data_IF_622701046506
#
_entry.id   IF_622701046506
#
_cell.length_a   1.000
_cell.length_b   1.000
_cell.length_c   1.000
_cell.angle_alpha   90.00
_cell.angle_beta   90.00
_cell.angle_gamma   90.00
#
_symmetry.space_group_name_H-M   'P 1'
#
loop_
_entity.id
_entity.type
_entity.pdbx_description
1 polymer ?
#
# COMPACT_ATOMS: atom_id res chain seq x y z
N UNK A 1 61.06 -9.95 -14.69
CA UNK A 1 59.38 -10.44 -14.95
C UNK A 1 58.38 -10.35 -14.14
N UNK A 2 57.73 -9.57 -14.07
CA UNK A 2 56.56 -9.28 -12.99
C UNK A 2 55.88 -9.60 -14.60
N UNK A 3 54.56 -10.85 -13.85
CA UNK A 3 53.40 -11.37 -13.91
C UNK A 3 51.99 -10.37 -13.63
N UNK A 4 51.40 -9.62 -14.19
CA UNK A 4 50.52 -9.03 -13.89
C UNK A 4 48.69 -9.80 -14.23
N UNK A 5 48.70 -10.49 -12.60
CA UNK A 5 47.39 -10.65 -12.69
C UNK A 5 46.50 -10.16 -13.10
N UNK A 6 45.51 -10.48 -14.39
CA UNK A 6 44.12 -9.99 -14.89
C UNK A 6 43.43 -10.77 -13.72
N UNK A 7 42.86 -10.02 -12.97
CA UNK A 7 41.53 -10.60 -12.56
C UNK A 7 40.21 -10.63 -13.67
N UNK A 8 39.43 -11.61 -14.09
CA UNK A 8 38.65 -11.19 -15.35
C UNK A 8 38.00 -11.39 -13.89
N UNK A 9 36.96 -10.28 -13.40
CA UNK A 9 35.56 -10.19 -12.81
C UNK A 9 34.96 -11.05 -14.47
N UNK A 10 34.16 -12.03 -13.71
CA UNK A 10 33.23 -12.80 -14.75
C UNK A 10 32.16 -11.27 -14.45
N UNK A 11 31.08 -11.17 -15.37
CA UNK A 11 29.97 -9.80 -15.74
C UNK A 11 29.04 -11.28 -15.31
N UNK A 12 28.73 -10.15 -14.04
CA UNK A 12 27.67 -10.21 -12.86
C UNK A 12 26.47 -10.83 -13.69
N UNK A 13 26.07 -12.20 -13.39
CA UNK A 13 24.58 -12.69 -13.86
C UNK A 13 23.54 -11.12 -13.24
N UNK A 14 22.97 -10.54 -14.26
CA UNK A 14 21.51 -9.98 -13.66
C UNK A 14 20.65 -11.02 -13.30
N UNK A 15 20.38 -10.61 -12.28
CA UNK A 15 19.57 -11.71 -11.25
C UNK A 15 17.93 -11.39 -12.33
N UNK A 16 18.21 -11.22 -13.44
CA UNK A 16 16.36 -11.10 -13.83
C UNK A 16 15.85 -12.33 -14.63
N UNK A 17 14.71 -12.31 -14.35
CA UNK A 17 14.15 -13.78 -13.80
C UNK A 17 13.36 -12.99 -15.49
N UNK A 18 13.09 -13.89 -16.54
CA UNK A 18 13.03 -13.50 -17.98
C UNK A 18 12.13 -14.33 -17.83
N UNK A 19 10.75 -14.45 -18.35
CA UNK A 19 9.31 -14.85 -19.17
C UNK A 19 10.08 -15.08 -20.31
N UNK A 20 9.62 -16.88 -20.26
CA UNK A 20 9.93 -17.18 -21.69
C UNK A 20 8.87 -16.92 -22.44
N UNK A 21 9.37 -16.43 -24.00
CA UNK A 21 8.53 -16.21 -24.36
C UNK A 21 7.89 -17.27 -25.69
N UNK A 22 8.48 -18.53 -25.34
CA UNK A 22 8.06 -19.73 -26.58
C UNK A 22 6.97 -20.90 -25.46
N UNK A 23 6.90 -20.00 -24.10
CA UNK A 23 5.85 -20.98 -23.69
C UNK A 23 4.07 -20.02 -23.36
N UNK A 24 3.21 -21.10 -23.60
CA UNK A 24 1.75 -20.74 -23.33
C UNK A 24 1.11 -21.76 -22.44
N UNK A 25 1.12 -21.38 -21.37
CA UNK A 25 0.86 -22.12 -19.99
C UNK A 25 -0.54 -21.36 -19.76
N UNK A 26 -1.16 -21.94 -18.79
CA UNK A 26 -2.50 -21.87 -17.77
C UNK A 26 -2.62 -22.85 -16.92
N UNK A 27 -2.70 -22.18 -15.58
CA UNK A 27 -2.32 -23.35 -14.57
C UNK A 27 -3.57 -22.45 -13.58
N UNK A 28 -4.68 -23.19 -13.45
CA UNK A 28 -5.63 -22.81 -12.18
C UNK A 28 -4.98 -23.79 -10.63
N UNK A 29 -4.91 -23.16 -9.70
CA UNK A 29 -4.41 -23.50 -8.25
C UNK A 29 -5.15 -23.71 -7.53
N UNK A 30 -5.39 -24.89 -6.63
CA UNK A 30 -6.32 -24.56 -5.87
C UNK A 30 -5.40 -24.75 -4.29
N UNK A 31 -5.30 -24.60 -3.16
CA UNK A 31 -5.18 -24.84 -2.28
C UNK A 31 -5.73 -24.41 -1.02
N UNK A 32 -5.67 -25.63 -0.10
CA UNK A 32 -6.10 -25.56 1.12
C UNK A 32 -5.25 -25.15 2.10
N UNK A 33 -4.84 -24.17 3.21
CA UNK A 33 -4.01 -23.59 3.95
C UNK A 33 -2.59 -23.70 3.84
N UNK A 34 -2.48 -22.19 3.27
CA UNK A 34 -0.85 -21.73 2.80
C UNK A 34 -0.28 -20.91 4.60
N UNK A 35 0.77 -21.36 5.03
CA UNK A 35 1.54 -20.60 5.80
C UNK A 35 2.55 -19.65 5.55
N UNK A 36 2.57 -18.52 5.98
CA UNK A 36 3.53 -17.41 5.26
C UNK A 36 4.12 -16.67 6.17
N UNK A 37 4.72 -16.55 7.16
CA UNK A 37 5.46 -15.90 8.34
C UNK A 37 4.06 -15.81 9.21
N UNK A 38 3.25 -14.56 9.72
CA UNK A 38 1.61 -14.61 10.17
C UNK A 38 0.83 -14.52 9.50
N UNK A 39 0.97 -14.40 8.21
CA UNK A 39 -0.30 -14.67 7.36
C UNK A 39 -0.35 -16.19 7.24
N UNK A 40 -1.64 -17.21 7.97
CA UNK A 40 -2.52 -18.16 7.90
C UNK A 40 -3.52 -18.22 6.59
N UNK A 41 -3.50 -18.47 5.17
CA UNK A 41 -4.38 -18.40 4.45
C UNK A 41 -5.46 -19.78 4.87
N UNK A 42 -6.51 -20.28 5.02
CA UNK A 42 -7.48 -21.23 5.10
C UNK A 42 -7.41 -21.87 3.53
N UNK A 43 -7.82 -20.87 2.71
CA UNK A 43 -8.17 -21.50 1.13
C UNK A 43 -7.64 -20.38 0.43
N UNK A 44 -7.56 -21.22 -0.76
CA UNK A 44 -7.01 -20.08 -1.96
C UNK A 44 -7.49 -20.51 -3.28
N UNK A 45 -7.72 -19.94 -4.24
CA UNK A 45 -7.96 -19.94 -5.65
C UNK A 45 -7.29 -18.90 -6.45
N UNK A 46 -6.57 -19.42 -7.81
CA UNK A 46 -5.89 -17.92 -8.40
C UNK A 46 -5.91 -18.93 -9.90
N UNK A 47 -5.62 -18.49 -10.51
CA UNK A 47 -5.45 -18.80 -12.42
C UNK A 47 -3.92 -17.88 -12.42
N UNK A 48 -3.41 -18.70 -12.82
CA UNK A 48 -1.77 -18.17 -13.35
C UNK A 48 -1.81 -18.64 -14.91
N UNK A 49 -0.95 -17.89 -15.82
CA UNK A 49 -1.17 -17.44 -17.01
C UNK A 49 0.26 -17.15 -17.55
N UNK A 50 0.95 -17.70 -18.45
CA UNK A 50 2.12 -17.17 -19.35
C UNK A 50 2.34 -17.04 -21.01
N UNK A 51 2.22 -16.00 -20.94
CA UNK A 51 2.13 -15.95 -22.64
C UNK A 51 2.57 -14.78 -22.72
N UNK A 52 4.05 -14.83 -24.38
CA UNK A 52 4.26 -13.64 -24.78
C UNK A 52 4.78 -13.08 -23.91
N UNK A 53 6.07 -13.28 -23.06
CA UNK A 53 6.84 -13.35 -22.38
C UNK A 53 6.33 -11.93 -21.09
N UNK A 54 5.01 -12.64 -20.46
CA UNK A 54 3.94 -12.11 -19.74
C UNK A 54 3.93 -12.93 -18.69
N UNK A 55 3.89 -13.11 -17.59
CA UNK A 55 3.22 -13.95 -16.36
C UNK A 55 2.32 -13.35 -15.81
N UNK A 56 1.15 -13.69 -15.54
CA UNK A 56 -0.51 -13.21 -15.42
C UNK A 56 -0.60 -13.97 -13.53
N UNK A 57 -1.20 -13.30 -12.92
CA UNK A 57 -1.79 -13.66 -11.82
C UNK A 57 -2.99 -13.14 -11.97
N UNK A 58 -4.26 -14.12 -11.82
CA UNK A 58 -5.79 -13.63 -12.40
C UNK A 58 -6.90 -14.24 -11.21
N UNK A 59 -7.78 -13.92 -10.71
CA UNK A 59 -8.79 -14.26 -10.51
C UNK A 59 -8.69 -14.91 -8.57
N UNK A 60 -7.66 -14.36 -8.16
CA UNK A 60 -7.40 -15.01 -7.07
C UNK A 60 -8.26 -14.11 -5.99
N UNK A 61 -8.45 -15.59 -5.33
CA UNK A 61 -9.43 -15.09 -4.07
C UNK A 61 -8.94 -15.95 -3.19
N UNK A 62 -8.72 -15.24 -2.09
CA UNK A 62 -8.47 -15.91 -0.64
C UNK A 62 -9.02 -15.29 0.73
N UNK A 63 -9.35 -16.31 1.47
CA UNK A 63 -9.76 -16.05 2.96
C UNK A 63 -8.70 -16.55 3.83
N UNK A 64 -8.40 -15.58 4.60
CA UNK A 64 -7.10 -15.95 5.97
C UNK A 64 -7.53 -15.68 7.36
N UNK A 65 -6.72 -15.49 7.99
CA UNK A 65 -7.01 -14.79 9.41
C UNK A 65 -6.44 -13.43 9.55
N UNK A 66 -6.36 -13.07 8.59
CA UNK A 66 -6.26 -11.06 8.01
C UNK A 66 -7.12 -10.50 7.81
N UNK A 67 -8.08 -11.77 6.92
CA UNK A 67 -9.67 -10.93 6.17
C UNK A 67 -9.27 -11.51 4.85
N UNK A 68 -10.12 -11.52 4.12
CA UNK A 68 -10.48 -11.70 2.83
C UNK A 68 -9.81 -10.83 1.55
N UNK A 69 -9.01 -11.29 0.68
CA UNK A 69 -7.86 -11.03 -0.03
C UNK A 69 -8.49 -11.38 -1.70
N UNK A 70 -8.35 -10.18 -2.27
CA UNK A 70 -8.58 -10.61 -3.83
C UNK A 70 -7.31 -9.87 -4.41
N UNK A 71 -6.49 -10.64 -5.37
CA UNK A 71 -5.44 -10.19 -5.55
C UNK A 71 -5.17 -10.60 -7.30
N UNK A 72 -4.71 -9.55 -8.15
CA UNK A 72 -4.36 -9.69 -9.46
C UNK A 72 -2.87 -9.31 -9.45
N UNK A 73 -2.05 -9.89 -10.61
CA UNK A 73 -0.83 -9.83 -10.91
C UNK A 73 -0.15 -9.61 -12.05
N UNK A 74 0.23 -9.00 -12.84
CA UNK A 74 1.38 -8.89 -14.17
C UNK A 74 3.19 -8.25 -13.72
N UNK A 75 3.56 -9.37 -14.47
CA UNK A 75 5.02 -9.55 -14.48
C UNK A 75 5.33 -9.58 -16.54
N UNK A 76 6.15 -8.62 -16.67
CA UNK A 76 6.47 -8.46 -18.43
C UNK A 76 7.81 -8.07 -18.49
N UNK A 77 8.62 -9.40 -18.94
CA UNK A 77 9.42 -8.97 -20.02
C UNK A 77 9.60 -8.68 -21.43
N UNK A 78 8.29 -8.41 -21.84
CA UNK A 78 8.36 -8.60 -23.56
C UNK A 78 9.51 -7.64 -24.27
N UNK A 79 10.49 -6.70 -23.33
CA UNK A 79 11.47 -5.90 -23.57
C UNK A 79 12.46 -5.40 -22.18
N UNK A 80 13.57 -6.08 -22.62
CA UNK A 80 14.64 -6.32 -21.42
C UNK A 80 14.77 -5.23 -21.02
N UNK A 81 15.00 -3.86 -21.52
CA UNK A 81 15.29 -2.63 -21.02
C UNK A 81 14.06 -1.97 -20.24
N UNK A 82 12.69 -2.30 -20.48
CA UNK A 82 11.77 -2.01 -20.19
C UNK A 82 10.46 -3.32 -19.43
N UNK A 83 10.77 -3.75 -18.53
CA UNK A 83 10.09 -4.80 -17.56
C UNK A 83 8.94 -4.11 -16.48
N UNK A 84 7.82 -3.99 -17.01
CA UNK A 84 6.96 -3.92 -16.09
C UNK A 84 6.48 -5.03 -15.32
N UNK A 85 5.75 -4.15 -14.10
CA UNK A 85 5.04 -4.92 -12.86
C UNK A 85 3.56 -3.99 -12.73
N UNK A 86 2.82 -5.14 -12.53
CA UNK A 86 1.74 -4.22 -11.60
C UNK A 86 0.81 -5.16 -11.31
N UNK A 87 -0.24 -5.16 -9.60
CA UNK A 87 -0.64 -5.59 -9.07
C UNK A 87 -2.21 -5.03 -8.72
N UNK A 88 -3.14 -5.27 -8.38
CA UNK A 88 -4.46 -5.47 -7.96
C UNK A 88 -4.77 -6.06 -6.71
N UNK A 89 -4.73 -5.41 -5.25
CA UNK A 89 -4.77 -6.06 -4.42
C UNK A 89 -6.19 -5.08 -3.43
N UNK A 90 -7.23 -6.37 -3.09
CA UNK A 90 -8.43 -5.50 -2.19
C UNK A 90 -8.33 -6.84 -0.91
N UNK A 91 -8.27 -6.23 -0.03
CA UNK A 91 -8.48 -6.71 1.16
C UNK A 91 -9.59 -6.33 1.90
N UNK A 92 -10.17 -7.16 2.49
CA UNK A 92 -11.40 -6.88 2.93
C UNK A 92 -11.66 -7.58 4.29
N UNK A 93 -11.78 -6.61 5.15
CA UNK A 93 -12.18 -6.78 6.37
C UNK A 93 -11.17 -7.20 7.60
N UNK A 94 -9.81 -6.61 7.42
CA UNK A 94 -8.27 -6.29 8.13
C UNK A 94 -8.25 -5.07 9.08
N UNK A 95 -7.49 -5.75 9.47
CA UNK A 95 -6.95 -4.41 10.87
C UNK A 95 -6.00 -3.67 10.44
N UNK A 96 -5.62 -2.56 10.21
CA UNK A 96 -4.75 -1.59 9.87
C UNK A 96 -3.29 -2.26 10.54
N UNK A 97 -3.28 -2.95 11.46
CA UNK A 97 -1.51 -3.53 11.86
C UNK A 97 -1.27 -4.47 11.17
N UNK A 98 -2.14 -5.70 10.90
CA UNK A 98 -2.05 -6.70 9.59
C UNK A 98 -1.71 -6.36 8.48
N UNK A 99 -2.18 -4.81 7.87
CA UNK A 99 -2.10 -4.10 6.70
C UNK A 99 -0.10 -3.94 6.72
N UNK A 100 -0.17 -3.40 7.91
CA UNK A 100 1.75 -2.91 7.60
C UNK A 100 2.38 -4.11 7.97
N UNK A 101 1.68 -5.39 9.27
CA UNK A 101 3.16 -6.47 8.96
C UNK A 101 2.82 -7.16 7.20
N UNK A 102 1.69 -7.35 6.42
CA UNK A 102 2.15 -7.60 5.20
C UNK A 102 2.34 -6.84 4.69
N UNK A 103 2.74 -5.76 4.53
CA UNK A 103 3.52 -4.80 3.18
C UNK A 103 3.93 -3.62 4.73
N UNK A 104 5.26 -4.09 4.85
CA UNK A 104 6.03 -3.34 6.12
C UNK A 104 6.38 -1.78 5.29
N UNK A 105 6.41 -1.51 4.25
CA UNK A 105 6.69 0.04 3.49
C UNK A 105 5.26 0.52 3.41
N UNK A 106 3.95 0.00 4.23
CA UNK A 106 2.72 1.11 3.82
C UNK A 106 3.51 2.05 4.79
N UNK A 107 3.86 1.35 5.92
CA UNK A 107 4.25 2.07 7.51
C UNK A 107 5.10 3.41 6.83
N UNK A 108 5.99 3.93 6.34
CA UNK A 108 6.50 4.70 5.47
C UNK A 108 5.79 5.32 4.78
N UNK A 109 5.03 5.22 3.76
CA UNK A 109 3.77 5.68 2.87
C UNK A 109 2.71 6.17 3.60
N UNK A 110 2.28 5.76 4.73
CA UNK A 110 1.18 6.16 5.78
C UNK A 110 1.60 5.88 7.33
N UNK A 111 2.53 6.48 7.36
CA UNK A 111 2.80 6.40 8.73
C UNK A 111 1.53 6.62 9.92
N UNK A 112 0.51 7.39 9.37
CA UNK A 112 -0.27 7.53 10.34
C UNK A 112 -1.54 6.51 10.40
N UNK A 113 -1.28 5.17 9.82
CA UNK A 113 -2.22 4.14 9.87
C UNK A 113 -1.82 3.41 11.01
N UNK A 114 -0.71 3.44 11.91
CA UNK A 114 -0.37 2.59 12.73
C UNK A 114 -1.46 3.09 14.46
N UNK A 115 -1.84 4.32 14.31
CA UNK A 115 -2.83 4.96 14.85
C UNK A 115 -4.10 4.52 14.64
N UNK A 116 -4.99 3.71 13.72
CA UNK A 116 -5.90 3.09 13.54
C UNK A 116 -5.99 1.47 14.01
N UNK A 117 -7.51 1.67 14.84
CA UNK A 117 -7.40 0.08 15.28
C UNK A 117 -9.19 0.30 14.79
N UNK A 118 -9.33 -1.01 14.35
CA UNK A 118 -11.15 -1.60 14.06
C UNK A 118 -10.63 -2.31 12.69
N UNK A 119 -11.44 -2.29 11.76
CA UNK A 119 -11.65 -3.20 10.81
C UNK A 119 -10.86 -2.13 9.64
N UNK A 120 -10.56 -2.21 8.80
CA UNK A 120 -10.76 -1.44 7.35
C UNK A 120 -10.92 -2.46 5.44
N UNK A 121 -10.98 -1.65 5.18
CA UNK A 121 -11.47 -2.60 3.56
C UNK A 121 -10.49 -1.54 2.68
N UNK A 122 -9.38 -2.32 2.20
CA UNK A 122 -8.50 -1.45 1.54
C UNK A 122 -8.21 -2.15 0.35
N UNK A 123 -8.14 -1.34 -1.21
CA UNK A 123 -7.64 -1.62 -2.23
C UNK A 123 -6.33 -0.70 -2.72
N UNK A 124 -5.66 -1.28 -3.55
CA UNK A 124 -4.54 -0.55 -3.90
C UNK A 124 -4.35 -1.29 -5.19
N UNK A 125 -4.27 -0.41 -6.26
CA UNK A 125 -3.95 -0.58 -7.76
C UNK A 125 -2.60 0.15 -7.95
N UNK A 126 -1.63 -0.84 -8.54
CA UNK A 126 -0.29 0.02 -8.80
C UNK A 126 0.42 -0.45 -10.01
N UNK A 127 1.02 0.17 -11.02
CA UNK A 127 1.87 -0.54 -12.21
C UNK A 127 3.41 0.21 -11.84
N UNK A 128 4.85 -0.10 -12.26
CA UNK A 128 6.11 0.05 -11.94
C UNK A 128 6.80 -0.60 -13.42
N UNK A 129 8.21 0.20 -13.72
CA UNK A 129 8.68 0.21 -14.41
C UNK A 129 10.13 -1.05 -13.03
N UNK A 130 10.98 -1.69 -13.55
CA UNK A 130 12.14 -2.00 -13.31
C UNK A 130 13.34 -2.25 -13.92
N UNK A 131 14.37 -2.00 -13.38
CA UNK A 131 15.42 -2.18 -13.85
C UNK A 131 15.52 -3.84 -14.12
N UNK A 132 16.95 -3.87 -14.89
CA UNK A 132 17.68 -4.96 -14.96
C UNK A 132 18.08 -6.29 -13.82
N UNK A 133 18.03 -5.53 -12.45
CA UNK A 133 18.32 -6.24 -11.51
C UNK A 133 16.91 -6.15 -10.73
N UNK A 134 15.91 -6.36 -10.97
CA UNK A 134 14.44 -6.24 -10.66
C UNK A 134 14.11 -5.34 -9.47
N UNK A 135 14.96 -4.32 -9.65
CA UNK A 135 14.82 -2.77 -8.33
C UNK A 135 13.39 -1.75 -9.10
N UNK A 136 12.38 -1.81 -8.72
CA UNK A 136 11.43 -0.82 -8.78
C UNK A 136 11.65 0.20 -9.01
N UNK A 137 11.67 1.04 -9.90
CA UNK A 137 11.97 2.39 -10.60
C UNK A 137 11.07 3.11 -10.08
N UNK A 138 10.94 3.86 -9.13
CA UNK A 138 10.36 4.39 -8.14
C UNK A 138 9.51 5.70 -9.06
N UNK A 139 10.32 6.41 -9.67
CA UNK A 139 10.05 7.85 -10.65
C UNK A 139 8.97 6.87 -11.89
N UNK A 140 8.80 5.80 -12.14
CA UNK A 140 7.64 5.11 -12.92
C UNK A 140 6.27 4.70 -12.10
N UNK A 141 6.18 4.68 -11.32
CA UNK A 141 5.62 4.03 -10.62
C UNK A 141 4.22 4.75 -10.14
N UNK A 142 2.89 4.26 -10.39
CA UNK A 142 1.77 4.98 -10.40
C UNK A 142 0.49 4.12 -9.76
N UNK A 143 -0.31 4.65 -9.56
CA UNK A 143 -0.87 3.64 -8.63
C UNK A 143 -2.40 4.73 -8.09
N UNK A 144 -3.81 3.88 -7.93
CA UNK A 144 -4.87 4.54 -6.86
C UNK A 144 -4.61 3.46 -5.65
N UNK A 145 -5.10 4.05 -4.63
CA UNK A 145 -5.68 3.54 -3.26
C UNK A 145 -6.73 3.64 -2.81
N UNK A 146 -7.32 3.17 -1.97
CA UNK A 146 -8.87 3.16 -1.17
C UNK A 146 -8.97 2.69 -0.25
N UNK A 147 -9.12 3.52 1.22
CA UNK A 147 -9.00 2.76 2.46
C UNK A 147 -10.45 3.42 3.45
N UNK A 148 -11.47 1.92 3.43
CA UNK A 148 -12.80 2.75 3.88
C UNK A 148 -12.40 1.84 5.18
N UNK A 149 -13.11 2.81 6.56
CA UNK A 149 -13.17 1.87 7.63
C UNK A 149 -14.21 2.54 8.53
N UNK A 150 -14.86 1.88 9.28
CA UNK A 150 -16.70 2.00 10.20
C UNK A 150 -16.01 1.77 11.35
N UNK A 151 -16.74 2.58 12.48
CA UNK A 151 -16.23 2.03 13.96
C UNK A 151 -14.95 2.19 14.11
N UNK A 152 -14.33 2.92 13.84
CA UNK A 152 -12.72 3.14 13.65
C UNK A 152 -12.19 3.66 15.36
N UNK A 153 -11.03 3.49 16.06
CA UNK A 153 -10.48 4.20 16.99
C UNK A 153 -9.53 4.80 16.86
N UNK A 154 -9.08 5.77 16.86
CA UNK A 154 -7.84 6.51 17.17
C UNK A 154 -6.93 6.41 17.79
N UNK A 155 -6.00 5.73 18.41
CA UNK A 155 -5.13 5.72 19.71
C UNK A 155 -4.29 7.09 19.85
N UNK A 156 -3.92 7.42 20.55
CA UNK A 156 -3.14 8.76 21.04
C UNK A 156 -2.01 8.40 21.11
N UNK A 157 -1.14 8.26 20.29
CA UNK A 157 0.35 8.47 19.75
C UNK A 157 1.26 9.86 19.83
N UNK A 158 2.17 9.68 19.63
CA UNK A 158 2.78 11.65 20.11
C UNK A 158 2.48 12.02 19.20
N UNK A 159 2.27 11.78 17.61
CA UNK A 159 1.97 13.24 16.48
C UNK A 159 0.34 12.97 16.50
N UNK A 160 -0.75 12.15 17.13
CA UNK A 160 -1.86 12.55 17.13
C UNK A 160 -2.13 13.62 18.40
N UNK A 161 -1.13 13.01 19.51
CA UNK A 161 -1.27 14.17 20.28
C UNK A 161 -1.00 15.91 19.97
N UNK A 162 -0.59 15.66 19.23
CA UNK A 162 -0.55 17.41 19.04
C UNK A 162 -1.85 17.60 18.26
N UNK A 163 -2.11 17.13 17.29
CA UNK A 163 -3.26 17.83 16.77
C UNK A 163 -4.48 17.68 17.59
N UNK A 164 -4.96 16.76 18.47
CA UNK A 164 -5.35 16.03 19.48
C UNK A 164 -5.51 17.84 20.47
N UNK A 165 -4.34 18.17 20.87
CA UNK A 165 -4.18 19.42 21.57
C UNK A 165 -4.53 20.55 20.84
N UNK A 166 -4.29 20.65 19.40
CA UNK A 166 -4.32 21.59 18.38
C UNK A 166 -6.37 21.61 18.52
N UNK A 167 -6.76 20.79 18.30
CA UNK A 167 -8.36 20.61 18.10
C UNK A 167 -9.33 20.63 19.72
N UNK A 168 -8.44 21.01 20.53
CA UNK A 168 -8.46 21.01 21.82
C UNK A 168 -9.37 19.98 22.14
N UNK A 169 -8.89 18.29 21.67
CA UNK A 169 -9.96 17.38 22.53
C UNK A 169 -9.21 17.32 23.70
N UNK A 170 -10.24 17.07 24.22
CA UNK A 170 -9.88 17.26 25.91
C UNK A 170 -9.29 15.59 26.45
N UNK A 171 -7.84 15.87 26.35
CA UNK A 171 -7.28 14.24 27.04
C UNK A 171 -7.93 12.70 27.05
N UNK A 172 -9.32 13.10 25.51
CA UNK A 172 -8.80 11.41 25.15
C UNK A 172 -8.04 10.69 24.76
N UNK A 173 -7.94 9.85 25.34
CA UNK A 173 -7.00 8.39 25.00
C UNK A 173 -6.88 8.32 23.56
N UNK A 174 -8.43 7.54 23.38
CA UNK A 174 -8.78 7.15 22.37
C UNK A 174 -10.38 8.22 21.57
N UNK A 175 -9.82 8.37 20.19
CA UNK A 175 -10.92 9.13 19.59
C UNK A 175 -11.56 8.51 18.65
N UNK A 176 -13.45 8.14 18.74
CA UNK A 176 -13.88 7.35 17.65
C UNK A 176 -14.10 8.16 16.31
N UNK A 177 -14.33 7.15 15.13
CA UNK A 177 -14.41 7.57 13.92
C UNK A 177 -15.35 7.02 13.55
N UNK A 178 -16.38 7.73 13.10
CA UNK A 178 -17.75 6.71 13.01
C UNK A 178 -17.47 5.83 11.23
N UNK A 179 -16.89 6.66 10.79
CA UNK A 179 -16.79 6.87 9.22
C UNK A 179 -15.69 7.60 8.57
N UNK A 180 -14.79 6.81 7.45
CA UNK A 180 -13.49 6.74 7.25
C UNK A 180 -13.71 6.54 5.42
N UNK A 181 -13.12 7.34 4.48
CA UNK A 181 -13.16 6.84 3.18
C UNK A 181 -12.31 7.60 2.86
N UNK A 182 -10.88 7.11 2.82
CA UNK A 182 -9.79 8.01 1.69
C UNK A 182 -9.37 7.43 0.58
N UNK A 183 -8.82 7.97 -0.26
CA UNK A 183 -8.64 7.84 -1.39
C UNK A 183 -7.29 8.55 -2.25
N UNK A 184 -6.37 7.73 -2.62
CA UNK A 184 -4.63 8.68 -2.94
C UNK A 184 -5.11 7.91 -4.15
N UNK A 185 -3.68 9.01 -5.03
CA UNK A 185 -2.86 8.52 -6.19
C UNK A 185 -2.05 9.06 -6.09
N UNK A 186 -1.29 7.76 -6.62
CA UNK A 186 0.50 7.79 -6.51
C UNK A 186 0.98 8.05 -7.77
N UNK A 187 1.86 9.09 -8.24
CA UNK A 187 2.23 9.46 -9.33
C UNK A 187 3.30 10.45 -9.28
N UNK A 188 4.82 10.49 -10.19
CA UNK A 188 5.75 11.11 -9.93
C UNK A 188 6.48 11.17 -8.74
N UNK A 189 6.50 9.76 -7.78
CA UNK A 189 6.93 10.04 -6.35
C UNK A 189 6.41 10.05 -5.59
N UNK A 190 4.97 10.65 -5.63
CA UNK A 190 4.15 11.40 -5.03
C UNK A 190 2.61 10.53 -4.71
N UNK A 191 2.62 10.63 -3.33
CA UNK A 191 1.02 10.18 -2.92
C UNK A 191 0.53 11.11 -2.88
N UNK A 192 -0.48 11.95 -3.97
CA UNK A 192 -1.71 12.94 -3.15
C UNK A 192 -2.88 12.05 -2.40
N UNK A 193 -3.46 12.68 -1.62
CA UNK A 193 -4.00 12.25 -0.87
C UNK A 193 -4.92 13.15 -0.88
N UNK A 194 -6.49 12.91 -1.58
CA UNK A 194 -7.29 13.46 -1.94
C UNK A 194 -8.32 13.79 -0.59
N UNK A 195 -9.10 14.87 -0.81
CA UNK A 195 -10.20 15.50 0.26
C UNK A 195 -10.93 14.65 0.72
N UNK A 196 -11.05 13.92 2.17
CA UNK A 196 -11.62 13.54 2.86
C UNK A 196 -12.11 13.70 4.16
N UNK A 197 -13.48 13.14 4.64
CA UNK A 197 -14.00 13.67 5.75
C UNK A 197 -13.93 13.14 6.68
N UNK A 198 -13.95 13.15 8.18
CA UNK A 198 -13.19 12.72 9.55
C UNK A 198 -14.79 13.27 10.55
N UNK A 199 -15.80 12.10 10.69
CA UNK A 199 -16.47 12.84 12.06
C UNK A 199 -15.82 12.26 13.30
N UNK A 200 -15.56 12.85 14.23
CA UNK A 200 -14.31 12.91 15.22
C UNK A 200 -15.64 13.26 16.19
N UNK A 201 -16.28 12.66 17.05
CA UNK A 201 -17.05 12.90 18.07
C UNK A 201 -17.80 14.12 17.78
N UNK A 202 -17.94 15.27 18.12
CA UNK A 202 -18.51 16.89 17.83
C UNK A 202 -17.67 17.25 16.39
N UNK A 203 -16.75 17.04 16.07
CA UNK A 203 -15.80 17.74 14.93
C UNK A 203 -16.36 16.99 14.08
N UNK A 204 -16.27 17.70 12.85
CA UNK A 204 -16.26 17.47 11.46
C UNK A 204 -14.96 18.08 10.68
N UNK A 205 -13.75 17.21 10.40
CA UNK A 205 -12.80 17.42 9.50
C UNK A 205 -12.81 17.34 8.39
N UNK A 206 -12.48 18.00 7.60
CA UNK A 206 -11.55 17.83 5.66
C UNK A 206 -10.37 17.21 6.17
N UNK A 207 -9.81 16.36 5.51
CA UNK A 207 -8.01 16.64 5.80
C UNK A 207 -7.97 16.16 4.32
N UNK A 208 -6.64 16.58 3.41
CA UNK A 208 -5.81 15.89 2.41
C UNK A 208 -4.46 16.34 2.78
N UNK A 209 -3.92 15.59 1.92
CA UNK A 209 -2.62 15.66 1.74
C UNK A 209 -1.48 15.50 0.28
N UNK A 210 -0.42 15.49 0.60
CA UNK A 210 0.75 14.98 -0.20
C UNK A 210 1.82 14.20 0.71
N UNK A 211 2.00 13.09 0.47
CA UNK A 211 2.80 12.77 0.88
C UNK A 211 4.14 11.96 -0.13
N UNK A 212 5.18 12.43 -0.26
CA UNK A 212 6.51 12.14 -1.07
C UNK A 212 7.46 10.89 -0.57
N UNK A 213 7.85 10.08 -1.60
CA UNK A 213 8.19 8.81 -1.41
C UNK A 213 10.07 9.09 -0.65
N UNK A 214 10.18 10.77 -0.68
CA UNK A 214 11.17 10.59 0.22
C UNK A 214 10.70 10.90 2.00
N UNK A 215 9.88 10.30 2.16
CA UNK A 215 9.21 10.47 3.92
C UNK A 215 8.93 11.76 3.87
N UNK A 216 8.52 13.04 3.26
CA UNK A 216 8.44 14.49 3.12
C UNK A 216 6.77 14.57 3.12
N UNK A 217 6.34 15.27 3.68
CA UNK A 217 4.43 15.44 3.51
C UNK A 217 4.24 16.73 4.07
N UNK A 218 3.29 17.18 3.81
CA UNK A 218 2.20 18.59 3.91
C UNK A 218 0.71 17.88 3.94
N UNK A 219 -0.07 18.01 4.99
CA UNK A 219 -1.32 17.71 4.85
C UNK A 219 -1.90 19.00 5.65
N UNK A 220 -2.78 19.13 5.14
CA UNK A 220 -4.07 20.19 5.73
C UNK A 220 -4.94 19.85 6.30
N UNK A 221 -5.39 20.03 7.50
CA UNK A 221 -6.31 19.72 7.92
C UNK A 221 -7.35 21.04 8.84
N UNK A 222 -8.77 21.27 7.77
CA UNK A 222 -9.81 21.86 8.22
C UNK A 222 -10.75 21.30 8.94
N UNK A 223 -11.37 22.03 10.18
CA UNK A 223 -12.69 22.33 11.29
C UNK A 223 -13.93 22.63 10.81
N UNK A 224 -14.59 21.56 9.65
CA UNK A 224 -15.57 21.83 9.49
C UNK A 224 -17.16 22.40 9.90
N UNK A 225 -16.59 21.95 11.38
CA UNK A 225 -17.94 21.68 12.55
C UNK A 225 -17.06 21.46 13.32
N UNK A 226 -17.70 22.66 14.66
CA UNK A 226 -17.04 21.99 16.12
C UNK A 226 -17.86 22.57 16.79
N UNK A 227 -17.92 22.28 18.51
CA UNK A 227 -18.54 22.43 19.05
C UNK A 227 -18.28 24.42 19.82
N UNK A 228 -17.15 24.75 18.96
CA UNK A 228 -16.66 26.16 19.27
C UNK A 228 -17.26 26.57 17.91
N UNK A 229 -17.23 28.03 18.76
CA UNK A 229 -17.43 29.34 17.64
C UNK A 229 -16.92 29.74 16.27
N UNK A 230 -15.39 28.65 16.26
CA UNK A 230 -14.42 29.51 15.24
C UNK A 230 -14.00 28.35 14.64
N UNK A 231 -13.88 28.48 12.99
CA UNK A 231 -13.63 27.47 12.17
C UNK A 231 -12.22 27.74 12.11
N UNK A 232 -11.57 26.96 11.95
CA UNK A 232 -9.55 27.15 11.42
C UNK A 232 -9.46 25.92 10.66
N UNK A 233 -8.07 26.35 10.29
CA UNK A 233 -7.54 25.11 9.30
C UNK A 233 -5.98 24.81 9.76
N UNK A 234 -5.15 24.04 9.62
CA UNK A 234 -3.96 23.76 9.78
C UNK A 234 -3.14 23.36 9.28
N UNK A 235 -1.79 23.65 9.04
CA UNK A 235 -1.20 22.99 7.72
C UNK A 235 -0.17 22.03 8.89
N UNK A 236 0.12 20.47 8.50
CA UNK A 236 1.24 20.00 8.90
C UNK A 236 2.34 19.72 8.03
#
# INVERSE_FOLDING_TARGET
ACVENVSSEAPSESDLIVVPGNVDAHVNLEANRIVYSTLDIDWMESEIAMKERCLQIANTVATSNMGDIYFEAFYSTRTRKNIKCGFYLNLVDITAEKVIELVPQVDTVMPMLKSFYGMLDCTVAATAAMDENMNILIPSASGVTRIVGKDLEIRNDADISKLAKLLMFKNKKIIHVDEMSVEGLLQDSCLEIFPFMLNVDRYRLAMSGIQNMDSSFKYHVSVIKSPLLFKFGINL
#
